data_IF_075749177022
#
_entry.id   IF_075749177022
#
_cell.length_a   1.000
_cell.length_b   1.000
_cell.length_c   1.000
_cell.angle_alpha   90.00
_cell.angle_beta   90.00
_cell.angle_gamma   90.00
#
_symmetry.space_group_name_H-M   'P 1'
#
loop_
_entity.id
_entity.type
_entity.pdbx_description
1 polymer ?
#
# COMPACT_ATOMS: atom_id res chain seq x y z
N UNK A 1 25.32 55.63 -16.83
CA UNK A 1 25.10 54.67 -17.61
C UNK A 1 25.64 53.51 -17.12
N UNK A 2 26.94 53.16 -17.00
CA UNK A 2 27.76 51.49 -16.57
C UNK A 2 27.29 51.57 -14.75
N UNK A 3 27.03 52.27 -14.46
CA UNK A 3 26.66 51.81 -12.64
C UNK A 3 24.94 51.26 -12.81
N UNK A 4 24.42 51.85 -13.80
CA UNK A 4 22.75 51.65 -13.26
C UNK A 4 22.65 50.10 -14.42
N UNK A 5 23.89 49.82 -15.34
CA UNK A 5 23.62 48.47 -15.75
C UNK A 5 24.47 47.35 -14.93
N UNK A 6 25.69 47.49 -14.16
CA UNK A 6 26.08 46.97 -13.18
C UNK A 6 24.75 46.31 -12.47
N UNK A 7 23.85 47.33 -11.59
CA UNK A 7 23.16 47.29 -10.60
C UNK A 7 22.25 46.66 -11.03
N UNK A 8 21.46 46.82 -12.32
CA UNK A 8 20.24 45.90 -13.32
C UNK A 8 21.29 44.17 -13.03
N UNK A 9 22.37 44.32 -13.69
CA UNK A 9 22.79 42.66 -13.61
C UNK A 9 22.83 42.21 -12.03
N UNK A 10 23.12 42.71 -11.31
CA UNK A 10 23.42 42.41 -9.94
C UNK A 10 21.94 41.81 -9.28
N UNK A 11 21.43 42.90 -9.91
CA UNK A 11 19.62 42.53 -9.40
C UNK A 11 18.84 41.25 -10.03
N UNK A 12 19.82 40.84 -11.40
CA UNK A 12 19.26 40.03 -12.54
C UNK A 12 19.64 38.57 -11.66
N UNK A 13 21.22 38.54 -11.33
CA UNK A 13 21.99 37.36 -10.78
C UNK A 13 21.28 37.23 -9.35
N UNK A 14 20.65 37.88 -8.75
CA UNK A 14 19.82 37.53 -7.29
C UNK A 14 18.87 37.06 -7.65
N UNK A 15 17.67 37.35 -8.63
CA UNK A 15 16.31 36.84 -8.61
C UNK A 15 16.77 35.64 -9.35
N UNK A 16 17.68 34.95 -10.20
CA UNK A 16 18.03 33.81 -10.54
C UNK A 16 18.75 32.90 -9.80
N UNK A 17 19.23 33.57 -8.57
CA UNK A 17 19.79 32.49 -7.33
C UNK A 17 18.40 32.76 -6.50
N UNK A 18 17.66 33.41 -6.47
CA UNK A 18 16.30 33.07 -5.57
C UNK A 18 15.35 32.26 -6.42
N UNK A 19 15.53 32.05 -7.75
CA UNK A 19 14.85 30.98 -8.69
C UNK A 19 15.24 30.08 -8.14
N UNK A 20 16.31 30.18 -8.21
CA UNK A 20 17.27 28.17 -7.99
C UNK A 20 17.30 27.37 -7.11
N UNK A 21 17.12 28.79 -5.94
CA UNK A 21 16.79 28.13 -4.45
C UNK A 21 15.28 27.65 -4.49
N UNK A 22 14.47 28.45 -4.52
CA UNK A 22 12.96 27.81 -4.71
C UNK A 22 12.80 26.63 -5.56
N UNK A 23 13.55 26.58 -6.66
CA UNK A 23 13.41 25.23 -7.65
C UNK A 23 14.18 23.93 -6.92
N UNK A 24 14.91 24.26 -6.31
CA UNK A 24 15.86 23.56 -5.47
C UNK A 24 14.90 22.91 -4.05
N UNK A 25 14.32 23.49 -3.23
CA UNK A 25 13.29 23.42 -2.17
C UNK A 25 12.49 22.74 -2.86
N UNK A 26 11.32 22.83 -3.78
CA UNK A 26 10.56 22.37 -4.29
C UNK A 26 11.01 20.82 -4.73
N UNK A 27 12.37 20.52 -5.28
CA UNK A 27 12.74 19.41 -5.61
C UNK A 27 12.71 18.72 -4.46
N UNK A 28 13.82 19.58 -2.91
CA UNK A 28 13.67 18.38 -1.95
C UNK A 28 12.26 17.94 -1.39
N UNK A 29 11.52 18.81 -1.38
CA UNK A 29 10.25 18.47 -0.74
C UNK A 29 8.95 17.17 -1.90
N UNK A 30 9.41 17.45 -2.81
CA UNK A 30 9.29 16.30 -4.18
C UNK A 30 9.42 14.56 -3.30
N UNK A 31 10.97 14.68 -3.18
CA UNK A 31 11.58 13.55 -2.95
C UNK A 31 11.43 13.31 -1.31
N UNK A 32 11.07 14.14 -0.46
CA UNK A 32 10.69 13.82 0.42
C UNK A 32 8.99 13.42 1.01
N UNK A 33 8.38 13.90 0.03
CA UNK A 33 7.00 13.01 0.01
C UNK A 33 7.24 11.73 -0.52
N UNK A 34 7.49 11.55 -1.80
CA UNK A 34 7.82 9.86 -2.23
C UNK A 34 8.56 9.02 -1.19
N UNK A 35 9.64 9.74 -0.33
CA UNK A 35 10.00 9.00 0.87
C UNK A 35 8.71 8.09 1.61
N UNK A 36 8.05 9.55 2.07
CA UNK A 36 7.09 9.48 2.94
C UNK A 36 6.00 8.30 2.46
N UNK A 37 5.42 8.34 1.46
CA UNK A 37 4.47 7.30 0.71
C UNK A 37 5.24 5.64 0.53
N UNK A 38 6.48 5.62 0.40
CA UNK A 38 7.26 4.78 0.39
C UNK A 38 7.31 3.56 1.84
N UNK A 39 7.80 4.62 2.60
CA UNK A 39 7.46 4.13 4.20
C UNK A 39 6.50 4.15 4.57
N UNK A 40 5.08 4.49 4.25
CA UNK A 40 4.01 3.74 4.66
C UNK A 40 3.44 2.64 3.44
N UNK A 41 4.22 2.57 2.55
CA UNK A 41 3.75 1.40 1.68
C UNK A 41 3.49 -0.38 2.16
N UNK A 42 4.22 -0.80 3.22
CA UNK A 42 3.89 -1.73 3.70
C UNK A 42 3.03 -1.63 5.03
N UNK A 43 3.04 -0.70 5.60
CA UNK A 43 1.82 -0.30 6.49
C UNK A 43 0.53 -0.61 6.15
N UNK A 44 0.44 0.14 5.23
CA UNK A 44 -1.22 0.41 4.37
C UNK A 44 -1.53 -0.33 3.80
N UNK A 45 -0.25 -1.41 2.79
CA UNK A 45 -1.18 -2.43 2.31
C UNK A 45 -1.01 -3.64 2.79
N UNK A 46 -0.52 -4.34 4.42
CA UNK A 46 -0.93 -4.65 5.08
C UNK A 46 -2.16 -4.72 6.28
N UNK A 47 -2.37 -3.69 6.04
CA UNK A 47 -4.04 -3.06 6.39
C UNK A 47 -5.33 -3.25 5.90
N UNK A 48 -4.51 -2.85 4.41
CA UNK A 48 -5.59 -3.56 3.27
C UNK A 48 -5.74 -5.23 3.34
N UNK A 49 -4.68 -6.04 3.59
CA UNK A 49 -5.35 -7.16 3.38
C UNK A 49 -5.76 -7.93 4.81
N UNK A 50 -5.61 -7.69 6.05
CA UNK A 50 -6.05 -8.20 6.76
C UNK A 50 -7.51 -7.37 6.95
N UNK A 51 -8.01 -6.06 6.26
CA UNK A 51 -9.76 -5.78 5.91
C UNK A 51 -9.78 -7.04 5.20
N UNK A 52 -9.36 -7.32 4.20
CA UNK A 52 -10.30 -7.98 3.22
C UNK A 52 -10.04 -9.44 4.13
N UNK A 53 -9.30 -10.32 4.66
CA UNK A 53 -9.28 -11.71 4.76
C UNK A 53 -9.98 -11.70 6.02
N UNK A 54 -10.24 -10.78 6.88
CA UNK A 54 -11.03 -10.37 8.42
C UNK A 54 -12.55 -10.58 7.61
N UNK A 55 -12.75 -10.05 6.11
CA UNK A 55 -14.12 -10.17 5.64
C UNK A 55 -14.48 -11.25 5.10
N UNK A 56 -13.29 -11.92 4.51
CA UNK A 56 -13.28 -13.33 3.40
C UNK A 56 -13.71 -14.53 5.17
N UNK A 57 -13.27 -14.17 6.20
CA UNK A 57 -13.48 -15.01 7.44
C UNK A 57 -15.02 -15.34 7.91
N UNK A 58 -15.06 -13.58 7.83
CA UNK A 58 -16.90 -13.55 8.20
C UNK A 58 -17.42 -13.97 7.04
N UNK A 59 -17.34 -13.70 5.64
CA UNK A 59 -18.50 -14.13 5.00
C UNK A 59 -18.59 -15.48 4.50
N UNK A 60 -17.33 -16.51 5.29
CA UNK A 60 -17.10 -17.69 5.00
C UNK A 60 -18.08 -18.46 6.53
N UNK A 61 -17.72 -17.71 7.52
CA UNK A 61 -18.30 -18.29 8.46
C UNK A 61 -19.69 -18.27 8.48
N UNK A 62 -20.32 -16.94 7.75
CA UNK A 62 -21.76 -16.59 7.66
C UNK A 62 -22.02 -17.84 6.35
N UNK A 63 -21.33 -18.82 5.90
CA UNK A 63 -21.72 -19.68 4.62
C UNK A 63 -21.49 -20.33 4.63
N UNK A 64 -21.39 -21.31 6.16
CA UNK A 64 -20.99 -22.30 6.59
C UNK A 64 -21.26 -23.65 5.63
N UNK A 65 -22.11 -23.93 5.06
CA UNK A 65 -22.89 -24.94 4.49
C UNK A 65 -22.35 -25.13 2.84
N UNK A 66 -22.59 -23.97 2.56
CA UNK A 66 -21.38 -23.74 1.05
C UNK A 66 -20.26 -23.46 1.12
N UNK A 67 -19.27 -23.12 2.32
CA UNK A 67 -17.73 -22.87 2.33
C UNK A 67 -17.16 -24.50 3.05
N UNK A 68 -18.45 -25.62 3.45
CA UNK A 68 -17.64 -26.56 3.45
C UNK A 68 -17.63 -27.57 1.91
N UNK A 69 -18.93 -27.61 1.48
CA UNK A 69 -19.12 -28.04 -0.02
C UNK A 69 -18.06 -27.57 -1.06
N UNK A 70 -17.19 -26.46 -0.36
CA UNK A 70 -15.73 -26.23 -1.45
C UNK A 70 -14.58 -26.39 -1.52
N UNK A 71 -14.40 -27.51 0.02
CA UNK A 71 -13.61 -28.31 0.00
C UNK A 71 -12.88 -27.82 1.97
N UNK A 72 -13.45 -26.49 2.25
CA UNK A 72 -12.93 -26.29 3.74
C UNK A 72 -13.24 -27.34 4.54
N UNK A 73 -11.88 -27.65 5.15
CA UNK A 73 -11.78 -28.04 6.47
C UNK A 73 -12.23 -27.61 7.50
N UNK A 74 -13.00 -28.80 8.83
CA UNK A 74 -13.47 -28.49 9.83
C UNK A 74 -12.47 -27.67 10.53
N UNK A 75 -11.60 -28.10 10.76
CA UNK A 75 -10.25 -27.47 11.51
C UNK A 75 -9.78 -25.64 11.04
N UNK A 76 -10.25 -25.72 9.58
CA UNK A 76 -9.94 -23.94 9.27
C UNK A 76 -10.92 -23.28 9.68
N UNK A 77 -12.48 -23.60 9.03
CA UNK A 77 -13.76 -22.96 9.13
C UNK A 77 -14.02 -23.08 11.04
N UNK A 78 -13.42 -23.93 11.75
CA UNK A 78 -13.14 -23.48 12.99
C UNK A 78 -11.84 -22.50 13.63
N UNK A 79 -11.20 -22.67 12.74
CA UNK A 79 -9.77 -21.55 13.17
C UNK A 79 -10.47 -20.05 12.14
N UNK A 80 -11.11 -19.84 11.69
CA UNK A 80 -11.37 -18.73 10.96
C UNK A 80 -13.11 -17.92 12.11
N UNK A 81 -13.71 -19.04 12.76
CA UNK A 81 -15.10 -18.43 13.82
C UNK A 81 -14.46 -18.38 15.00
N UNK A 82 -13.54 -18.98 15.42
CA UNK A 82 -12.34 -18.44 16.49
C UNK A 82 -11.73 -17.74 16.28
N UNK A 83 -11.08 -16.81 14.95
CA UNK A 83 -10.39 -15.57 14.91
C UNK A 83 -8.91 -16.10 15.08
N UNK A 84 -8.62 -17.63 14.72
CA UNK A 84 -7.05 -17.85 15.49
C UNK A 84 -6.44 -18.53 14.00
N UNK A 85 -7.02 -18.19 12.88
CA UNK A 85 -6.31 -18.33 11.49
C UNK A 85 -5.32 -17.39 11.25
N UNK A 86 -4.28 -17.54 10.83
CA UNK A 86 -3.27 -16.49 10.77
C UNK A 86 -3.52 -15.89 8.80
N UNK A 87 -2.80 -14.73 9.07
CA UNK A 87 -3.20 -14.48 7.13
C UNK A 87 -2.16 -14.81 6.41
N UNK A 88 -1.08 -15.90 6.66
CA UNK A 88 -0.24 -16.40 6.04
C UNK A 88 -1.50 -17.88 5.41
N UNK A 89 -2.40 -18.65 6.60
CA UNK A 89 -2.62 -19.75 6.48
C UNK A 89 -3.54 -19.01 6.00
N UNK A 90 -4.65 -18.30 5.82
CA UNK A 90 -5.54 -17.44 4.67
C UNK A 90 -5.14 -17.42 3.11
N UNK A 91 -3.59 -17.04 2.98
CA UNK A 91 -3.27 -16.60 1.85
C UNK A 91 -3.32 -17.66 0.94
N UNK A 92 -2.66 -18.66 1.83
CA UNK A 92 -2.45 -20.20 1.55
C UNK A 92 -3.77 -21.13 0.75
N UNK A 93 -4.35 -20.80 2.04
CA UNK A 93 -5.95 -21.30 1.98
C UNK A 93 -6.53 -21.21 0.45
N UNK A 94 -6.95 -19.82 0.28
CA UNK A 94 -7.05 -18.91 -0.95
C UNK A 94 -6.05 -19.32 -2.22
N UNK A 95 -5.17 -19.47 -2.04
CA UNK A 95 -3.98 -19.73 -3.47
C UNK A 95 -4.65 -21.01 -3.55
N UNK A 96 -4.35 -22.04 -2.98
CA UNK A 96 -4.41 -23.28 -2.91
C UNK A 96 -5.93 -24.09 -3.48
N UNK A 97 -6.73 -23.34 -2.97
CA UNK A 97 -8.27 -23.69 -3.26
C UNK A 97 -8.83 -22.39 -4.13
N UNK A 98 -8.91 -22.74 -5.39
CA UNK A 98 -9.21 -21.56 -6.64
C UNK A 98 -10.78 -22.12 -6.24
N UNK A 99 -11.41 -22.69 -5.97
CA UNK A 99 -12.98 -22.70 -6.40
C UNK A 99 -13.59 -22.04 -5.28
N UNK A 100 -13.09 -22.29 -3.81
CA UNK A 100 -13.60 -21.44 -2.42
C UNK A 100 -13.09 -19.82 -2.73
N UNK A 101 -11.55 -19.27 -3.43
CA UNK A 101 -11.26 -18.40 -3.68
C UNK A 101 -12.14 -17.83 -4.58
N UNK A 102 -12.91 -18.29 -6.01
CA UNK A 102 -13.70 -17.66 -6.81
C UNK A 102 -14.69 -17.22 -6.08
N UNK A 103 -15.36 -18.31 -5.33
CA UNK A 103 -16.84 -18.25 -4.52
C UNK A 103 -17.03 -17.29 -3.25
N UNK A 104 -15.81 -17.24 -2.49
CA UNK A 104 -15.40 -16.29 -1.80
C UNK A 104 -15.68 -14.61 -2.31
N UNK A 105 -14.59 -14.40 -3.13
CA UNK A 105 -14.53 -13.21 -3.76
C UNK A 105 -16.20 -12.52 -4.24
N UNK A 106 -16.40 -13.68 -5.08
CA UNK A 106 -17.80 -13.32 -5.78
C UNK A 106 -18.93 -12.80 -4.33
N UNK A 107 -18.91 -13.48 -3.07
CA UNK A 107 -19.73 -13.05 -2.26
C UNK A 107 -19.18 -11.64 -0.92
N UNK A 108 -18.05 -11.93 -1.37
CA UNK A 108 -17.29 -10.38 -1.22
C UNK A 108 -17.23 -8.91 -2.14
N UNK A 109 -17.70 -9.51 -3.19
CA UNK A 109 -17.89 -8.73 -4.44
C UNK A 109 -16.62 -8.12 -4.92
N UNK A 110 -15.68 -8.92 -4.68
CA UNK A 110 -14.48 -8.63 -5.97
C UNK A 110 -14.81 -9.71 -7.23
N UNK A 111 -14.29 -9.81 -8.11
CA UNK A 111 -14.11 -10.31 -9.19
C UNK A 111 -13.36 -11.29 -8.80
N UNK A 112 -14.27 -12.67 -9.54
CA UNK A 112 -13.88 -13.83 -9.54
C UNK A 112 -12.48 -14.04 -10.11
N UNK A 113 -11.62 -13.06 -11.16
CA UNK A 113 -10.65 -13.49 -12.01
C UNK A 113 -9.24 -12.77 -11.33
N UNK A 114 -9.79 -12.06 -10.02
CA UNK A 114 -9.33 -11.59 -9.30
C UNK A 114 -7.93 -12.29 -8.22
N UNK A 115 -6.20 -12.24 -8.96
CA UNK A 115 -5.90 -13.42 -8.58
C UNK A 115 -5.01 -12.49 -7.11
N UNK A 116 -5.20 -13.53 -6.12
CA UNK A 116 -3.74 -13.05 -5.11
C UNK A 116 -2.73 -12.82 -5.39
N UNK A 117 -2.12 -11.59 -5.29
CA UNK A 117 -0.31 -11.45 -5.64
C UNK A 117 0.31 -12.06 -4.59
N UNK A 118 1.85 -13.10 -4.79
CA UNK A 118 2.53 -13.39 -4.17
C UNK A 118 3.07 -12.20 -3.12
N UNK A 119 2.41 -12.02 -1.87
CA UNK A 119 2.71 -11.33 -0.81
C UNK A 119 4.16 -11.49 -0.16
N UNK A 120 4.69 -10.24 0.15
CA UNK A 120 6.33 -10.26 0.68
C UNK A 120 5.82 -11.10 1.68
N UNK A 121 6.95 -11.78 2.34
CA UNK A 121 6.32 -12.18 3.91
C UNK A 121 6.58 -11.25 5.07
N UNK A 122 6.63 -9.97 4.94
CA UNK A 122 6.30 -8.74 5.82
C UNK A 122 5.20 -8.02 5.78
N UNK A 123 4.20 -8.20 4.49
CA UNK A 123 3.11 -8.19 5.06
C UNK A 123 2.16 -9.46 5.83
N UNK A 124 2.41 -10.85 6.08
CA UNK A 124 2.30 -11.38 6.15
C UNK A 124 2.35 -11.59 8.19
N UNK A 125 3.24 -11.15 8.05
CA UNK A 125 4.23 -11.32 9.81
C UNK A 125 3.67 -10.02 10.71
N UNK A 126 3.05 -9.25 10.74
CA UNK A 126 2.77 -8.55 11.49
C UNK A 126 1.50 -8.16 12.12
N UNK A 127 1.57 -8.04 13.66
CA UNK A 127 0.87 -8.25 14.75
C UNK A 127 -0.64 -7.45 14.79
N UNK A 128 -1.93 -7.64 14.97
CA UNK A 128 -2.48 -6.87 14.87
C UNK A 128 -2.55 -5.50 15.23
N UNK A 129 -1.88 -5.66 16.74
CA UNK A 129 -1.71 -4.75 17.62
C UNK A 129 -0.88 -3.01 17.13
N UNK A 130 -0.06 -3.71 16.82
CA UNK A 130 0.91 -2.48 16.37
C UNK A 130 0.53 -1.23 15.31
N UNK A 131 -0.72 -1.47 14.57
CA UNK A 131 -1.65 -0.83 13.75
C UNK A 131 -2.62 -0.35 13.32
N UNK A 132 -2.94 -0.47 14.54
CA UNK A 132 -4.20 -0.30 15.07
C UNK A 132 -3.84 1.05 15.85
N UNK A 133 -4.13 1.95 15.25
CA UNK A 133 -4.27 3.83 15.70
C UNK A 133 -3.59 4.76 15.43
N UNK A 134 -3.32 4.78 14.23
CA UNK A 134 -2.74 5.30 13.04
C UNK A 134 -3.87 6.23 12.11
N UNK A 135 -3.99 7.21 12.98
CA UNK A 135 -4.81 8.12 12.14
C UNK A 135 -4.18 8.87 11.27
N UNK A 136 -3.63 8.10 10.04
CA UNK A 136 -2.76 8.44 9.14
C UNK A 136 -3.09 9.25 8.46
N UNK A 137 -2.66 10.64 8.85
CA UNK A 137 -3.36 11.92 7.61
C UNK A 137 -3.52 11.38 6.10
N UNK A 138 -4.46 11.17 6.05
CA UNK A 138 -5.46 10.61 4.78
C UNK A 138 -5.06 9.01 4.59
N UNK A 139 -5.89 8.63 6.26
CA UNK A 139 -6.35 6.90 5.97
C UNK A 139 -7.43 6.27 5.33
N UNK A 140 -7.34 6.59 4.16
CA UNK A 140 -8.34 5.94 3.10
C UNK A 140 -7.09 5.83 1.84
N UNK A 141 -5.80 5.50 2.05
CA UNK A 141 -4.81 5.47 0.78
C UNK A 141 -4.17 4.10 1.12
N UNK A 142 -4.30 3.08 0.03
CA UNK A 142 -2.67 2.69 -0.12
C UNK A 142 -1.76 2.54 -0.66
N UNK A 143 -0.72 2.79 -0.65
CA UNK A 143 0.25 3.01 -1.36
C UNK A 143 1.30 2.00 -1.92
N UNK A 144 1.58 2.04 -2.91
CA UNK A 144 2.35 0.57 -4.04
C UNK A 144 3.61 2.11 -4.60
N UNK A 145 4.25 1.25 -5.26
CA UNK A 145 5.64 1.52 -5.99
C UNK A 145 5.23 1.13 -7.28
N UNK A 146 5.23 2.53 -8.01
CA UNK A 146 5.26 3.07 -9.81
C UNK A 146 5.70 1.69 -10.20
N UNK A 147 6.63 0.92 -9.89
CA UNK A 147 7.43 -0.48 -10.61
C UNK A 147 6.77 -1.29 -10.52
N UNK A 148 5.58 -1.74 -9.33
CA UNK A 148 4.51 -2.45 -9.20
C UNK A 148 4.12 -3.30 -10.33
N UNK A 149 4.24 -4.72 -10.41
CA UNK A 149 3.30 -5.27 -11.39
C UNK A 149 1.77 -5.05 -11.86
N UNK A 150 1.40 -4.87 -13.07
CA UNK A 150 -0.04 -4.75 -13.14
C UNK A 150 -0.73 -5.50 -12.64
N UNK A 151 -0.85 -6.79 -12.95
CA UNK A 151 -1.29 -7.65 -11.68
C UNK A 151 -1.71 -7.68 -10.54
N UNK A 152 -0.90 -7.18 -10.14
CA UNK A 152 -0.95 -6.56 -8.43
C UNK A 152 -1.60 -5.51 -8.38
N UNK A 153 -0.88 -4.36 -8.79
CA UNK A 153 -1.65 -3.17 -8.47
C UNK A 153 -3.17 -3.21 -8.99
N UNK A 154 -3.69 -4.10 -10.19
CA UNK A 154 -5.15 -4.35 -10.36
C UNK A 154 -5.93 -5.15 -9.22
N UNK A 155 -4.96 -6.04 -8.75
CA UNK A 155 -5.39 -6.34 -6.85
C UNK A 155 -6.20 -5.20 -6.31
N UNK A 156 -4.68 -4.88 -5.89
CA UNK A 156 -4.76 -3.57 -4.73
C UNK A 156 -5.68 -2.74 -4.84
N UNK A 157 -6.18 -2.37 -6.33
CA UNK A 157 -6.99 -1.23 -6.89
C UNK A 157 -8.56 -1.64 -6.35
N UNK A 158 -8.71 -2.97 -7.14
CA UNK A 158 -10.23 -3.80 -6.90
C UNK A 158 -10.52 -4.07 -5.39
N UNK A 159 -9.14 -4.36 -4.44
CA UNK A 159 -9.53 -4.58 -2.92
C UNK A 159 -9.87 -2.83 -2.17
N UNK A 160 -9.31 -2.35 -2.69
CA UNK A 160 -9.14 -0.85 -2.00
C UNK A 160 -10.50 -0.21 -2.68
N UNK A 161 -11.19 -0.16 -3.66
CA UNK A 161 -12.45 0.13 -3.76
C UNK A 161 -13.76 -0.38 -3.45
N UNK A 162 -13.24 -1.91 -2.94
CA UNK A 162 -14.32 -3.08 -2.01
C UNK A 162 -14.33 -2.21 -0.19
N UNK A 163 -13.03 -1.80 -0.01
CA UNK A 163 -13.51 -0.95 1.33
C UNK A 163 -13.12 0.40 1.26
N UNK A 164 -13.69 0.80 0.45
CA UNK A 164 -13.67 2.44 0.17
C UNK A 164 -12.63 3.12 0.38
N UNK A 165 -11.38 3.09 -0.08
CA UNK A 165 -9.72 3.20 -0.18
C UNK A 165 -9.50 3.39 -1.42
N UNK A 166 -8.29 4.18 -1.71
CA UNK A 166 -7.58 5.02 -2.97
C UNK A 166 -6.32 4.43 -2.65
N UNK A 167 -6.06 3.62 -4.19
CA UNK A 167 -4.59 3.27 -3.95
C UNK A 167 -4.15 4.41 -4.50
N UNK A 168 -2.50 5.22 -4.40
CA UNK A 168 -2.10 5.76 -4.58
C UNK A 168 -0.33 5.38 -4.97
N UNK A 169 0.31 5.79 -5.90
CA UNK A 169 1.24 5.27 -6.70
C UNK A 169 2.10 6.51 -5.99
N UNK A 170 3.18 5.57 -5.88
CA UNK A 170 4.85 6.30 -5.62
C UNK A 170 6.25 5.65 -6.78
N UNK A 171 6.93 6.95 -6.32
CA UNK A 171 8.30 6.71 -7.48
C UNK A 171 9.06 6.22 -6.86
N UNK A 172 9.84 5.06 -7.27
CA UNK A 172 10.32 4.53 -6.31
C UNK A 172 11.86 4.61 -6.22
N UNK A 173 12.47 5.34 -7.26
CA UNK A 173 13.78 6.04 -7.78
C UNK A 173 13.62 7.02 -6.75
N UNK A 174 12.93 7.89 -6.96
CA UNK A 174 12.95 9.11 -5.77
C UNK A 174 12.56 8.95 -4.57
N UNK A 175 11.88 7.73 -3.91
CA UNK A 175 12.14 7.69 -2.86
C UNK A 175 13.46 6.96 -2.24
N UNK A 176 14.04 6.58 -2.91
CA UNK A 176 15.57 5.92 -2.77
C UNK A 176 16.27 6.85 -2.69
N UNK A 177 16.39 8.03 -3.75
CA UNK A 177 17.54 8.69 -3.37
C UNK A 177 17.48 9.94 -2.33
N UNK A 178 15.63 9.91 -2.14
CA UNK A 178 16.05 10.94 -1.13
C UNK A 178 16.24 10.26 0.52
N UNK A 179 16.20 8.52 0.55
CA UNK A 179 16.79 7.75 1.77
C UNK A 179 18.04 7.64 1.53
N UNK A 180 19.00 7.91 1.11
CA UNK A 180 20.26 7.85 0.85
C UNK A 180 20.76 9.41 0.80
N UNK A 181 19.95 10.17 0.53
CA UNK A 181 20.54 11.60 0.87
C UNK A 181 20.54 12.20 2.66
N UNK A 182 19.03 11.55 2.96
CA UNK A 182 19.34 11.78 4.40
C UNK A 182 20.15 11.17 5.23
N UNK A 183 20.87 9.83 4.89
CA UNK A 183 21.62 9.32 5.53
C UNK A 183 23.28 9.65 5.11
N UNK A 184 23.42 10.48 3.79
CA UNK A 184 24.71 11.57 3.96
C UNK A 184 24.80 12.47 4.50
N UNK A 185 23.69 13.12 4.86
CA UNK A 185 23.47 14.36 5.20
C UNK A 185 23.65 14.52 6.90
N UNK A 186 23.28 12.70 7.05
CA UNK A 186 23.29 12.30 9.18
C UNK A 186 24.66 12.50 9.76
N UNK A 187 25.44 11.85 9.28
CA UNK A 187 26.97 12.15 9.79
C UNK A 187 27.86 13.54 9.83
#
# INVERSE_FOLDING_TARGET
AKEKELEAQEKERQLQLEKKELEHQAQKKELQIEKYKADLSNVTQSLLIEKLFTRVAREVVNRDEEAKGLGLSAAEFKAMKEGSMTFSRMNRLLSDNGKLREKVWEWIGLSKEAKLPVFKHTLLYSKLSECVHLNIPGGKKVYLADVTKEEEKAFYQEVAALLDLKVKEYDEEKAELARTADEIEGV
#
